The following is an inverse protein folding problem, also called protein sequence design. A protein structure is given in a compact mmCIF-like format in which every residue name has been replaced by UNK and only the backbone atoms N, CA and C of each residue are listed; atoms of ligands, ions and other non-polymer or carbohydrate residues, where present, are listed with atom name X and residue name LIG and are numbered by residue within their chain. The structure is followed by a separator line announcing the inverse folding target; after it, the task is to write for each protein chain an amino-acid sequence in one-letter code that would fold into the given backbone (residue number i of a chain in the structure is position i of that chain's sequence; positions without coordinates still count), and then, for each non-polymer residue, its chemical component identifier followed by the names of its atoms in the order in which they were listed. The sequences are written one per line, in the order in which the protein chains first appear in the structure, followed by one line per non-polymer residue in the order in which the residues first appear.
data_IF_040497575289
#
_entry.id   IF_040497575289
#
_cell.length_a   1.000
_cell.length_b   1.000
_cell.length_c   1.000
_cell.angle_alpha   90.00
_cell.angle_beta   90.00
_cell.angle_gamma   90.00
#
_symmetry.space_group_name_H-M   'P 1'
#
loop_
_entity.id
_entity.type
_entity.pdbx_description
1 polymer ?
#
# COMPACT_ATOMS: atom_id res chain seq x y z
N UNK A 1 10.26 -4.04 -8.56
CA UNK A 1 9.17 -2.96 -8.47
C UNK A 1 7.95 -2.89 -7.50
N UNK A 2 7.41 -1.59 -7.23
CA UNK A 2 6.01 -2.04 -6.55
C UNK A 2 5.18 -0.44 -6.73
N UNK A 3 4.39 -0.66 -5.77
CA UNK A 3 2.90 0.25 -6.44
C UNK A 3 3.28 1.92 -6.14
N UNK A 4 4.26 2.68 -5.44
CA UNK A 4 4.05 4.12 -5.20
C UNK A 4 4.69 4.54 -6.24
N UNK A 5 4.24 5.78 -6.60
CA UNK A 5 3.81 6.34 -7.96
C UNK A 5 5.59 7.38 -8.01
N UNK A 6 6.02 7.19 -6.52
CA UNK A 6 6.95 8.43 -6.21
C UNK A 6 8.27 8.45 -7.32
N UNK A 7 8.70 6.92 -7.40
CA UNK A 7 9.61 6.87 -7.74
C UNK A 7 9.32 5.83 -9.07
N UNK A 8 8.55 5.10 -9.52
CA UNK A 8 7.97 3.68 -10.23
C UNK A 8 8.18 4.30 -12.00
N UNK A 9 8.52 5.41 -12.42
CA UNK A 9 8.39 5.88 -13.81
C UNK A 9 10.21 6.23 -13.96
N UNK A 10 11.02 5.92 -12.52
CA UNK A 10 12.59 6.12 -12.80
C UNK A 10 12.94 4.67 -13.05
N UNK A 11 12.14 3.87 -13.08
CA UNK A 11 12.54 2.68 -13.10
C UNK A 11 13.20 2.01 -14.69
N UNK A 12 14.40 1.41 -14.69
CA UNK A 12 15.11 1.52 -15.92
C UNK A 12 14.64 0.72 -17.23
N UNK A 13 13.23 0.40 -17.17
CA UNK A 13 12.58 0.10 -18.49
C UNK A 13 13.14 -0.72 -19.49
N UNK A 14 13.95 0.22 -20.24
CA UNK A 14 14.33 0.39 -21.15
C UNK A 14 15.45 -0.10 -21.56
N UNK A 15 16.05 -0.75 -20.26
CA UNK A 15 17.80 -1.15 -20.07
C UNK A 15 17.86 -2.91 -20.37
N UNK A 16 18.25 -3.06 -21.20
CA UNK A 16 18.29 -4.93 -20.75
C UNK A 16 19.14 -5.32 -20.24
N UNK A 17 20.12 -4.92 -19.37
CA UNK A 17 20.91 -5.45 -18.69
C UNK A 17 19.59 -5.42 -17.35
N UNK A 18 18.66 -5.31 -17.04
CA UNK A 18 17.99 -5.42 -15.80
C UNK A 18 16.89 -6.28 -15.86
N UNK A 19 16.99 -7.17 -15.34
CA UNK A 19 15.49 -7.80 -14.92
C UNK A 19 14.68 -6.84 -14.52
N UNK A 20 13.61 -6.59 -14.85
CA UNK A 20 12.28 -5.96 -14.11
C UNK A 20 11.59 -6.60 -13.40
N UNK A 21 11.45 -7.26 -12.19
CA UNK A 21 10.63 -8.47 -11.30
C UNK A 21 9.13 -6.85 -10.87
N UNK A 22 7.80 -8.06 -11.29
CA UNK A 22 6.39 -7.46 -10.86
C UNK A 22 5.85 -8.35 -10.09
N UNK A 23 4.82 -7.74 -9.20
CA UNK A 23 4.26 -7.95 -8.19
C UNK A 23 2.69 -8.08 -8.21
N UNK A 24 1.56 -8.65 -7.74
CA UNK A 24 0.04 -8.17 -7.82
C UNK A 24 -0.14 -7.99 -9.18
N UNK A 25 -1.52 -6.83 -9.30
CA UNK A 25 -1.96 -6.14 -10.06
C UNK A 25 -0.78 -5.07 -10.39
N UNK A 26 0.42 -5.01 -10.40
CA UNK A 26 0.95 -4.19 -11.08
C UNK A 26 1.87 -3.94 -12.18
N UNK A 27 0.76 -4.98 -12.75
CA UNK A 27 0.87 -4.94 -14.75
C UNK A 27 0.13 -3.71 -15.31
N UNK A 28 -0.93 -3.16 -14.28
CA UNK A 28 -2.09 -2.22 -14.32
C UNK A 28 -0.70 -0.56 -14.45
N UNK A 29 0.27 -0.70 -14.73
CA UNK A 29 1.12 0.21 -14.21
C UNK A 29 2.42 0.18 -14.48
N UNK A 30 3.26 -0.61 -14.87
CA UNK A 30 4.38 -0.95 -15.28
C UNK A 30 4.54 -1.46 -17.11
N UNK A 31 5.12 -1.26 -18.04
CA UNK A 31 4.99 -1.44 -19.52
C UNK A 31 5.65 -2.95 -19.49
N UNK A 32 6.35 -3.24 -18.69
CA UNK A 32 7.08 -4.88 -18.92
C UNK A 32 7.57 -5.28 -17.55
N UNK A 33 7.55 -6.61 -17.13
CA UNK A 33 8.23 -7.50 -15.69
C UNK A 33 8.99 -8.72 -17.19
N UNK A 34 10.27 -9.54 -16.45
CA UNK A 34 10.45 -10.50 -16.88
C UNK A 34 10.28 -11.53 -15.97
N UNK A 35 10.07 -11.10 -14.37
CA UNK A 35 9.35 -12.10 -13.61
C UNK A 35 8.69 -11.61 -12.71
N UNK A 36 7.61 -12.47 -12.27
CA UNK A 36 6.08 -12.18 -11.52
C UNK A 36 6.01 -12.39 -10.23
N UNK A 37 5.99 -11.73 -9.36
CA UNK A 37 5.39 -13.08 -7.69
C UNK A 37 3.86 -12.51 -7.32
N UNK A 38 3.27 -13.13 -7.26
CA UNK A 38 1.86 -13.30 -6.46
C UNK A 38 1.59 -14.30 -5.46
N UNK A 39 2.41 -13.83 -4.31
CA UNK A 39 2.27 -14.64 -3.08
C UNK A 39 1.12 -14.59 -2.39
N UNK A 40 0.14 -14.17 -2.49
CA UNK A 40 -0.99 -13.79 -2.23
C UNK A 40 -2.03 -15.21 -2.10
N UNK A 41 -3.02 -15.03 -1.13
CA UNK A 41 -3.74 -17.05 -0.84
C UNK A 41 -4.50 -16.29 -1.87
N UNK A 42 -5.02 -17.93 -2.85
CA UNK A 42 -5.89 -17.45 -3.89
C UNK A 42 -7.38 -16.75 -3.62
N UNK A 43 -7.97 -16.75 -2.38
CA UNK A 43 -8.90 -16.46 -2.05
C UNK A 43 -8.62 -15.29 -2.53
N UNK A 44 -7.74 -14.04 -1.73
CA UNK A 44 -7.62 -12.21 -2.58
C UNK A 44 -6.91 -12.73 -3.72
N UNK A 45 -6.47 -13.46 -4.63
CA UNK A 45 -6.12 -13.46 -5.64
C UNK A 45 -7.21 -12.99 -6.63
N UNK A 46 -7.93 -13.96 -6.42
CA UNK A 46 -9.64 -14.17 -7.08
C UNK A 46 -10.55 -13.10 -6.57
N UNK A 47 -10.42 -12.99 -5.53
CA UNK A 47 -11.14 -11.31 -5.50
C UNK A 47 -10.68 -10.13 -5.05
N UNK A 48 -9.59 -9.95 -6.05
CA UNK A 48 -9.08 -8.57 -5.72
C UNK A 48 -9.93 -7.46 -6.51
N UNK A 49 -9.84 -6.48 -5.54
CA UNK A 49 -10.29 -5.51 -5.18
C UNK A 49 -9.75 -4.48 -6.54
N UNK A 50 -8.53 -4.40 -7.03
CA UNK A 50 -7.92 -3.69 -7.31
C UNK A 50 -8.70 -3.81 -9.32
N UNK A 51 -8.01 -5.43 -9.73
CA UNK A 51 -8.60 -6.16 -10.92
C UNK A 51 -9.15 -7.05 -10.30
N UNK A 52 -10.86 -7.24 -10.64
CA UNK A 52 -11.58 -8.51 -10.54
C UNK A 52 -10.76 -10.05 -11.79
N UNK A 53 -10.17 -9.14 -12.59
CA UNK A 53 -9.63 -10.10 -14.07
C UNK A 53 -7.74 -10.42 -13.56
N UNK A 54 -7.57 -10.13 -12.98
CA UNK A 54 -6.19 -10.73 -11.79
C UNK A 54 -6.08 -12.19 -12.21
N UNK A 55 -7.02 -13.21 -11.90
CA UNK A 55 -6.91 -14.58 -12.02
C UNK A 55 -6.64 -14.42 -13.38
N UNK A 56 -7.65 -14.27 -14.60
CA UNK A 56 -7.44 -14.66 -15.62
C UNK A 56 -5.98 -13.85 -15.96
N UNK A 57 -5.44 -12.49 -15.84
CA UNK A 57 -4.38 -12.33 -16.37
C UNK A 57 -3.16 -13.24 -16.48
N UNK A 58 -3.15 -13.86 -15.12
CA UNK A 58 -2.61 -14.74 -14.30
C UNK A 58 -1.95 -16.14 -15.35
N UNK A 59 -2.90 -16.33 -15.75
CA UNK A 59 -3.41 -17.14 -16.77
C UNK A 59 -2.96 -17.69 -17.75
N UNK A 60 -3.18 -15.75 -18.51
CA UNK A 60 -2.30 -15.93 -19.67
C UNK A 60 -0.94 -15.04 -19.36
N UNK A 61 -0.61 -15.26 -18.68
CA UNK A 61 1.24 -14.59 -18.02
C UNK A 61 2.21 -15.34 -19.18
N UNK A 62 2.87 -14.98 -19.36
CA UNK A 62 3.88 -16.11 -20.44
C UNK A 62 5.80 -16.07 -19.87
N UNK A 63 5.47 -15.18 -19.11
CA UNK A 63 6.81 -14.80 -17.58
C UNK A 63 6.79 -15.44 -16.69
N UNK A 64 7.97 -16.33 -15.83
CA UNK A 64 7.81 -17.32 -14.63
C UNK A 64 7.12 -16.21 -13.57
N UNK A 65 6.32 -17.46 -13.17
CA UNK A 65 5.19 -16.03 -11.96
C UNK A 65 4.94 -17.07 -10.79
N UNK A 66 6.15 -16.62 -10.07
CA UNK A 66 6.33 -17.31 -8.59
C UNK A 66 5.02 -17.08 -7.88
N UNK A 67 4.85 -18.16 -7.15
CA UNK A 67 3.20 -18.10 -5.83
C UNK A 67 3.50 -19.06 -4.98
N UNK A 68 2.74 -19.47 -3.84
CA UNK A 68 3.13 -19.78 -2.62
C UNK A 68 2.70 -21.30 -2.47
N UNK A 69 1.95 -21.74 -3.74
CA UNK A 69 1.40 -23.23 -4.20
C UNK A 69 1.29 -23.25 -5.77
N UNK A 70 1.70 -24.62 -6.32
CA UNK A 70 1.35 -24.49 -8.12
C UNK A 70 -0.25 -24.49 -7.99
N UNK A 71 -0.36 -23.98 -9.26
CA UNK A 71 -1.77 -23.75 -9.75
C UNK A 71 -1.66 -24.17 -11.28
N UNK A 72 -2.17 -25.13 -11.78
CA UNK A 72 -2.17 -25.93 -12.95
C UNK A 72 -2.79 -25.14 -14.35
N UNK A 73 -3.72 -24.67 -13.75
CA UNK A 73 -4.36 -23.16 -14.17
C UNK A 73 -3.13 -22.09 -14.90
N UNK A 74 -2.64 -21.87 -14.48
CA UNK A 74 -1.34 -20.79 -14.79
C UNK A 74 -0.03 -21.60 -14.78
N UNK A 75 0.02 -21.38 -16.76
CA UNK A 75 0.85 -22.58 -17.25
C UNK A 75 2.49 -21.85 -16.84
N UNK A 76 2.46 -20.81 -16.44
CA UNK A 76 4.39 -20.26 -16.32
C UNK A 76 4.23 -19.92 -14.79
N UNK A 77 3.12 -20.52 -13.71
CA UNK A 77 3.52 -20.78 -12.43
C UNK A 77 4.74 -21.19 -11.90
N UNK A 78 5.40 -20.98 -11.07
CA UNK A 78 6.33 -21.40 -10.73
C UNK A 78 6.37 -21.59 -8.88
N UNK A 79 6.55 -22.82 -8.10
CA UNK A 79 6.37 -22.84 -6.52
C UNK A 79 7.93 -21.42 -6.20
N UNK A 80 7.20 -20.75 -4.86
CA UNK A 80 8.23 -19.99 -4.60
C UNK A 80 9.49 -20.93 -3.36
N UNK A 81 10.27 -20.78 -3.49
CA UNK A 81 11.15 -21.59 -2.51
C UNK A 81 11.10 -20.86 -1.45
N UNK A 82 10.30 -21.14 -0.48
CA UNK A 82 10.33 -20.06 0.84
C UNK A 82 10.94 -21.07 2.35
N UNK A 83 10.78 -22.54 2.17
CA UNK A 83 11.61 -23.36 3.26
C UNK A 83 13.05 -22.76 2.53
N UNK A 84 13.60 -22.47 1.75
CA UNK A 84 14.97 -22.50 1.11
C UNK A 84 15.42 -21.05 1.56
N UNK A 85 14.38 -19.99 1.15
CA UNK A 85 14.52 -18.81 1.79
C UNK A 85 14.89 -18.70 3.34
N UNK A 86 13.57 -19.53 3.77
CA UNK A 86 13.89 -19.13 5.67
C UNK A 86 15.08 -20.01 6.05
N UNK A 87 15.69 -21.22 5.85
CA UNK A 87 17.17 -21.77 5.63
C UNK A 87 17.94 -20.54 5.65
N UNK A 88 17.86 -20.09 4.56
CA UNK A 88 19.56 -18.71 4.24
C UNK A 88 19.35 -17.66 5.25
N UNK A 89 18.39 -17.04 5.31
CA UNK A 89 17.99 -15.83 5.38
C UNK A 89 17.22 -15.95 6.79
N UNK A 90 16.59 -16.64 7.52
CA UNK A 90 15.58 -16.81 8.21
C UNK A 90 14.15 -16.29 8.30
N UNK A 91 13.09 -16.18 8.72
CA UNK A 91 11.65 -15.98 8.97
C UNK A 91 11.42 -14.71 8.93
N UNK A 92 12.04 -13.56 7.94
CA UNK A 92 12.07 -12.22 7.98
C UNK A 92 11.31 -11.95 6.76
N UNK A 93 10.03 -12.58 6.25
CA UNK A 93 8.81 -12.88 4.82
C UNK A 93 8.16 -11.66 5.07
N UNK A 94 7.98 -10.73 5.67
CA UNK A 94 6.78 -9.99 5.73
C UNK A 94 6.01 -9.17 4.36
N UNK A 95 6.78 -9.23 3.55
CA UNK A 95 5.87 -9.07 2.05
C UNK A 95 6.07 -9.60 0.96
N UNK A 96 5.56 -9.19 -0.46
CA UNK A 96 6.24 -9.93 -1.62
C UNK A 96 7.58 -9.02 -2.09
N UNK A 97 7.78 -7.80 -1.69
CA UNK A 97 9.25 -7.53 -1.86
C UNK A 97 10.38 -7.97 -0.82
N UNK A 98 9.95 -8.75 0.02
CA UNK A 98 10.94 -9.03 0.84
C UNK A 98 10.94 -10.32 0.06
N UNK A 99 10.22 -11.26 -0.40
CA UNK A 99 10.02 -12.50 -0.84
C UNK A 99 11.01 -12.08 -2.37
N UNK A 100 10.91 -11.29 -3.42
CA UNK A 100 11.74 -11.01 -4.30
C UNK A 100 13.15 -10.49 -4.26
N UNK A 101 13.57 -9.67 -2.66
CA UNK A 101 15.22 -9.52 -2.43
C UNK A 101 15.65 -10.54 -1.70
N UNK A 102 15.13 -11.41 -1.45
CA UNK A 102 16.00 -12.62 -0.70
C UNK A 102 15.71 -13.60 -1.81
N UNK A 103 15.05 -13.67 -3.01
CA UNK A 103 15.31 -14.71 -4.28
C UNK A 103 16.33 -13.60 -4.46
N UNK A 104 16.69 -12.42 -5.46
CA UNK A 104 17.24 -12.45 -6.35
C UNK A 104 18.60 -11.90 -5.91
N UNK A 105 19.02 -12.30 -4.09
CA UNK A 105 19.95 -12.42 -3.37
C UNK A 105 20.64 -14.13 -3.55
N UNK A 106 19.89 -15.00 -3.61
CA UNK A 106 19.70 -15.97 -3.96
C UNK A 106 20.30 -16.58 -4.87
N UNK A 107 20.00 -16.29 -5.64
CA UNK A 107 19.94 -16.12 -7.09
C UNK A 107 21.20 -15.57 -8.18
N UNK A 108 22.20 -14.83 -6.75
CA UNK A 108 22.94 -14.18 -6.89
C UNK A 108 23.31 -13.02 -7.47
N UNK A 109 22.13 -12.78 -7.84
CA UNK A 109 22.39 -10.86 -8.16
C UNK A 109 23.17 -9.61 -7.74
N UNK A 110 23.87 -9.52 -8.55
CA UNK A 110 25.06 -8.68 -8.33
C UNK A 110 24.82 -6.88 -8.08
N UNK A 111 23.66 -6.30 -8.42
CA UNK A 111 23.19 -5.17 -8.28
C UNK A 111 21.73 -5.56 -8.45
N UNK A 112 21.07 -4.62 -7.48
CA UNK A 112 19.45 -4.87 -7.03
C UNK A 112 18.78 -3.44 -7.09
N UNK A 113 17.54 -2.91 -7.33
CA UNK A 113 17.60 -1.41 -7.65
C UNK A 113 15.79 -1.52 -6.83
N UNK A 114 15.68 -0.52 -6.32
CA UNK A 114 14.09 -0.85 -5.72
C UNK A 114 13.34 0.43 -6.29
N UNK A 115 12.46 0.20 -7.23
CA UNK A 115 11.63 1.43 -7.71
C UNK A 115 9.84 1.50 -7.24
N UNK A 116 9.16 2.04 -6.58
CA UNK A 116 7.89 2.53 -6.48
C UNK A 116 7.86 1.70 -5.09
N UNK A 117 8.28 1.27 -4.02
CA UNK A 117 8.61 0.81 -2.76
C UNK A 117 9.70 1.78 -1.79
N UNK A 118 7.79 2.50 -1.31
CA UNK A 118 8.34 3.79 -0.47
C UNK A 118 8.09 3.15 1.07
N UNK A 119 7.46 2.45 1.64
CA UNK A 119 7.26 1.74 2.36
C UNK A 119 7.51 2.99 3.64
N UNK A 120 6.41 3.56 3.74
CA UNK A 120 6.37 5.27 4.33
C UNK A 120 5.46 5.04 6.33
N UNK A 121 6.23 5.51 6.74
CA UNK A 121 5.78 4.73 8.55
C UNK A 121 4.32 5.31 8.47
N UNK A 122 3.30 4.82 7.63
CA UNK A 122 2.03 4.57 8.47
C UNK A 122 1.54 3.11 8.92
N UNK A 123 1.05 3.27 10.20
CA UNK A 123 0.94 2.30 10.60
C UNK A 123 0.73 0.35 10.04
N UNK A 124 0.26 0.18 8.60
CA UNK A 124 -0.03 -0.82 8.07
C UNK A 124 2.02 -1.16 7.76
N UNK A 125 2.76 -0.53 7.30
CA UNK A 125 3.96 -0.79 6.65
C UNK A 125 5.01 -1.07 7.35
N UNK A 126 4.81 -0.88 8.79
CA UNK A 126 5.56 -1.17 10.27
C UNK A 126 6.36 -2.24 9.74
N UNK A 127 5.56 -3.40 9.86
CA UNK A 127 6.02 -4.71 10.13
C UNK A 127 6.17 -5.07 8.65
N UNK A 128 6.24 -4.44 7.31
CA UNK A 128 6.57 -4.90 6.53
C UNK A 128 7.99 -4.62 6.35
N UNK A 129 8.38 -3.43 5.87
CA UNK A 129 9.54 -2.55 6.04
C UNK A 129 10.87 -3.74 6.99
N UNK A 130 10.82 -3.87 8.36
CA UNK A 130 11.52 -4.67 8.79
C UNK A 130 11.93 -5.93 8.05
N UNK A 131 11.53 -6.30 7.65
CA UNK A 131 11.57 -7.87 6.58
C UNK A 131 12.49 -7.32 5.53
N UNK A 132 12.13 -6.18 4.64
CA UNK A 132 13.02 -5.73 3.39
C UNK A 132 14.23 -4.96 3.82
N UNK A 133 14.07 -3.91 5.06
CA UNK A 133 15.49 -3.75 5.22
C UNK A 133 16.42 -4.77 5.84
N UNK A 134 15.86 -5.61 6.73
CA UNK A 134 17.09 -6.70 6.84
C UNK A 134 17.68 -7.58 5.64
N UNK A 135 16.97 -7.59 4.75
CA UNK A 135 17.44 -8.46 3.42
C UNK A 135 18.27 -7.17 2.55
N UNK A 136 17.96 -5.94 2.63
CA UNK A 136 18.99 -5.45 2.27
C UNK A 136 19.99 -4.90 2.74
N UNK A 137 19.66 -5.06 4.02
CA UNK A 137 20.97 -4.96 4.94
C UNK A 137 22.40 -6.47 5.14
N UNK A 138 21.44 -7.56 4.26
CA UNK A 138 22.22 -8.76 3.91
C UNK A 138 22.71 -8.11 2.40
N UNK A 139 22.40 -7.85 1.12
CA UNK A 139 22.80 -7.22 -0.01
C UNK A 139 23.67 -6.72 0.37
N UNK A 140 23.60 -5.70 0.93
CA UNK A 140 24.98 -4.47 1.41
C UNK A 140 26.10 -5.06 1.70
N UNK A 141 25.62 -6.27 2.99
CA UNK A 141 26.62 -6.87 3.83
C UNK A 141 27.74 -8.50 3.01
N UNK A 142 27.09 -9.25 1.29
CA UNK A 142 27.75 -9.54 0.78
C UNK A 142 28.28 -8.78 -0.82
N UNK A 143 27.89 -7.62 -0.68
CA UNK A 143 28.45 -6.67 -1.66
C UNK A 143 27.88 -6.34 -2.68
N UNK A 144 27.01 -6.87 -2.70
CA UNK A 144 25.44 -6.53 -3.87
C UNK A 144 25.08 -5.14 -3.69
N UNK A 145 25.03 -4.69 -5.22
CA UNK A 145 25.15 -3.02 -5.41
C UNK A 145 23.42 -2.41 -5.08
N UNK A 146 23.13 -1.75 -3.97
CA UNK A 146 22.00 -1.46 -4.04
C UNK A 146 21.48 0.10 -4.39
N UNK A 147 20.50 0.32 -5.08
CA UNK A 147 19.64 1.57 -5.41
C UNK A 147 18.35 1.85 -4.46
N UNK A 148 18.21 2.73 -4.02
CA UNK A 148 16.52 2.94 -3.85
C UNK A 148 16.76 4.94 -3.64
N UNK A 149 15.79 4.57 -4.52
CA UNK A 149 15.67 6.39 -4.96
C UNK A 149 15.25 7.32 -3.16
N UNK A 150 15.62 8.88 -3.67
CA UNK A 150 15.25 9.67 -2.48
C UNK A 150 13.84 9.79 -1.72
N UNK A 151 12.91 9.23 -2.55
CA UNK A 151 11.97 9.33 -2.58
C UNK A 151 11.47 8.14 -1.34
N UNK A 152 12.41 7.23 -1.26
CA UNK A 152 11.59 5.87 -0.49
C UNK A 152 12.52 6.16 1.12
N UNK A 153 11.43 5.61 2.50
CA UNK A 153 11.81 5.56 3.71
C UNK A 153 12.77 4.66 3.47
N UNK A 154 13.14 3.45 2.85
CA UNK A 154 13.79 2.52 3.54
C UNK A 154 15.12 2.94 3.18
N UNK A 155 16.36 2.19 4.60
CA UNK A 155 17.59 2.53 4.58
C UNK A 155 17.86 3.51 5.01
N UNK A 156 16.77 4.56 5.04
CA UNK A 156 17.32 6.24 5.38
C UNK A 156 17.21 6.36 7.18
N UNK A 157 17.88 6.96 7.76
CA UNK A 157 17.73 7.66 9.08
C UNK A 157 17.40 8.91 8.88
N UNK A 158 16.40 9.69 10.03
CA UNK A 158 16.32 10.92 9.98
C UNK A 158 17.39 11.70 10.92
N UNK A 159 17.74 11.11 11.71
CA UNK A 159 18.41 11.22 12.97
C UNK A 159 19.73 10.17 13.11
N UNK A 160 21.11 10.47 13.40
CA UNK A 160 21.81 9.76 13.76
C UNK A 160 21.96 9.98 15.43
N UNK A 161 21.53 8.74 16.01
CA UNK A 161 22.17 9.30 17.61
C UNK A 161 23.42 9.33 17.83
N UNK A 162 23.50 10.60 19.11
CA UNK A 162 24.42 10.86 19.05
C UNK A 162 25.86 11.05 18.44
N UNK A 163 24.92 11.80 17.77
CA UNK A 163 26.11 12.37 16.13
C UNK A 163 25.69 14.09 15.98
N UNK A 164 23.69 13.65 15.82
CA UNK A 164 23.48 14.72 15.03
C UNK A 164 22.67 15.46 16.83
N UNK A 165 23.24 17.06 16.62
CA UNK A 165 22.10 17.68 17.35
C UNK A 165 20.72 17.94 16.64
N UNK A 166 19.59 18.34 17.61
CA UNK A 166 18.73 18.50 16.66
C UNK A 166 18.88 20.05 16.97
N UNK A 167 18.55 20.98 15.61
CA UNK A 167 18.37 22.53 15.53
C UNK A 167 17.74 22.74 16.75
N UNK A 168 17.74 23.93 17.27
CA UNK A 168 16.45 24.99 17.55
C UNK A 168 15.18 24.89 16.79
N UNK A 169 15.22 25.08 15.15
CA UNK A 169 14.30 24.86 14.51
C UNK A 169 13.72 23.36 14.15
N UNK A 170 14.23 22.40 14.75
CA UNK A 170 13.76 21.33 14.83
C UNK A 170 13.14 20.66 15.65
N UNK A 171 13.50 21.19 16.64
CA UNK A 171 12.76 21.16 17.72
C UNK A 171 11.76 22.16 18.23
N UNK A 172 11.16 22.97 17.90
CA UNK A 172 10.76 24.21 17.29
C UNK A 172 9.24 23.12 16.49
N UNK A 173 10.05 23.20 15.33
CA UNK A 173 9.15 22.08 14.54
C UNK A 173 8.14 21.22 15.09
N UNK A 174 9.32 20.34 15.64
CA UNK A 174 8.42 19.23 16.81
C UNK A 174 7.24 19.47 17.49
N UNK A 175 7.69 20.49 18.19
CA UNK A 175 6.35 21.53 19.72
C UNK A 175 5.37 21.78 18.65
N UNK A 176 5.43 22.59 17.08
CA UNK A 176 5.03 23.03 16.36
C UNK A 176 3.42 21.91 15.89
N UNK A 177 4.12 20.48 15.60
CA UNK A 177 3.80 19.50 14.86
C UNK A 177 2.75 19.54 15.94
N UNK A 178 2.95 18.89 17.34
CA UNK A 178 2.12 18.57 18.58
C UNK A 178 1.03 19.36 18.58
N UNK A 179 1.43 20.78 18.83
CA UNK A 179 0.32 21.86 18.47
C UNK A 179 -0.30 21.58 17.43
N UNK A 180 -0.44 21.72 16.26
CA UNK A 180 -1.22 21.29 15.19
C UNK A 180 -1.75 19.92 15.21
N UNK A 181 -1.74 19.07 15.56
CA UNK A 181 -2.34 18.19 15.76
C UNK A 181 -3.39 18.16 16.58
N UNK A 182 -3.07 18.72 17.96
CA UNK A 182 -4.05 18.47 18.88
C UNK A 182 -5.14 19.72 18.16
N UNK A 183 -5.07 20.69 17.69
CA UNK A 183 -5.68 21.54 17.11
C UNK A 183 -6.78 20.89 15.80
N UNK A 184 -6.07 20.07 14.85
CA UNK A 184 -6.53 19.19 13.93
C UNK A 184 -8.18 18.26 14.92
N UNK A 185 -7.14 17.52 15.74
CA UNK A 185 -8.21 16.34 16.90
C UNK A 185 -9.82 16.98 17.30
N UNK A 186 -9.46 18.36 17.53
CA UNK A 186 -10.17 19.40 18.24
C UNK A 186 -11.36 19.78 17.23
N UNK A 187 -10.98 19.97 15.75
CA UNK A 187 -12.03 20.33 14.76
C UNK A 187 -11.89 19.24 14.61
N UNK A 188 -11.32 18.31 14.10
CA UNK A 188 -12.14 16.50 13.69
C UNK A 188 -13.71 16.28 14.94
N UNK A 189 -13.09 16.63 16.38
CA UNK A 189 -14.47 16.92 16.86
C UNK A 189 -15.62 17.36 17.25
N UNK A 190 -15.13 18.73 16.45
CA UNK A 190 -16.30 19.88 16.38
C UNK A 190 -16.96 19.40 15.29
N UNK A 191 -15.84 19.09 14.25
CA UNK A 191 -16.75 18.65 12.40
C UNK A 191 -17.55 17.21 12.76
N UNK A 192 -17.70 16.50 13.74
CA UNK A 192 -18.30 15.16 14.15
C UNK A 192 -19.26 15.61 14.76
N UNK A 193 -19.64 16.52 15.75
CA UNK A 193 -20.92 17.13 16.43
C UNK A 193 -21.48 17.66 15.72
N UNK A 194 -21.03 18.68 15.16
CA UNK A 194 -21.82 19.65 13.61
C UNK A 194 -22.56 18.10 13.02
N UNK A 195 -22.17 17.21 12.20
CA UNK A 195 -22.88 16.66 12.04
C UNK A 195 -23.39 16.17 12.50
N UNK A 196 -23.48 15.34 13.51
CA UNK A 196 -24.54 15.01 14.46
C UNK A 196 -25.26 15.31 14.38
N UNK A 197 -25.42 17.03 14.83
CA UNK A 197 -26.67 17.62 15.03
C UNK A 197 -27.26 18.33 13.24
N UNK A 198 -26.64 18.07 12.42
CA UNK A 198 -27.17 17.79 11.20
C UNK A 198 -28.38 16.83 10.47
N UNK A 199 -27.46 16.07 11.03
CA UNK A 199 -28.79 14.50 11.21
C UNK A 199 -29.70 14.08 12.11
N UNK A 200 -29.75 14.97 13.53
CA UNK A 200 -30.78 14.98 14.21
C UNK A 200 -32.15 16.39 13.20
N UNK A 201 -31.05 17.14 12.86
CA UNK A 201 -32.26 18.58 11.76
C UNK A 201 -32.64 17.31 10.81
N UNK A 202 -32.19 16.89 10.24
CA UNK A 202 -32.58 16.06 9.05
C UNK A 202 -33.71 15.16 9.05
N UNK A 203 -33.39 13.94 10.28
CA UNK A 203 -34.55 13.14 10.73
C UNK A 203 -35.66 14.19 11.27
N UNK A 204 -35.44 15.21 12.34
CA UNK A 204 -36.63 15.97 12.51
C UNK A 204 -37.52 16.68 11.34
N UNK A 205 -37.05 16.95 10.20
CA UNK A 205 -37.64 17.41 9.11
C UNK A 205 -38.41 16.53 8.60
N UNK A 206 -37.55 15.23 8.26
CA UNK A 206 -38.50 14.15 7.56
C UNK A 206 -39.68 13.22 8.45
N UNK A 207 -39.68 13.61 9.91
CA UNK A 207 -40.90 13.65 10.36
C UNK A 207 -41.87 14.53 10.11
N UNK A 208 -41.49 15.81 10.44
CA UNK A 208 -42.62 16.82 9.95
C UNK A 208 -43.09 16.84 8.82
N UNK A 209 -42.16 16.63 7.54
CA UNK A 209 -42.33 16.54 6.41
C UNK A 209 -43.80 15.55 5.74
N UNK A 210 -43.15 14.20 6.32
CA UNK A 210 -44.55 13.48 6.60
C UNK A 210 -45.45 13.70 7.06
N UNK A 211 -45.77 14.13 8.54
CA UNK A 211 -47.19 14.74 8.41
C UNK A 211 -47.46 15.84 8.10
N UNK A 212 -47.02 16.55 7.70
CA UNK A 212 -47.07 17.96 6.87
C UNK A 212 -48.26 16.81 5.36
N UNK A 213 -47.52 16.01 4.69
CA UNK A 213 -48.01 15.72 3.61
C UNK A 213 -48.78 14.70 3.59
N UNK A 214 -49.02 14.04 5.07
CA UNK A 214 -50.29 12.79 5.05
C UNK A 214 -51.24 13.34 5.88
N UNK A 215 -51.23 14.84 6.58
CA UNK A 215 -52.58 14.94 7.22
C UNK A 215 -52.76 16.54 7.41
N UNK A 216 -51.54 17.37 7.22
CA UNK A 216 -51.51 18.92 7.16
C UNK A 216 -52.56 19.26 5.94
N UNK A 217 -51.96 18.87 4.86
CA UNK A 217 -52.10 18.75 3.46
C UNK A 217 -53.61 18.50 2.98
N UNK A 218 -53.99 17.86 3.78
CA UNK A 218 -55.63 16.74 2.98
C UNK A 218 -56.50 17.91 4.01
N UNK A 219 -56.26 18.13 4.90
CA UNK A 219 -56.75 18.84 5.94
C UNK A 219 -56.96 20.37 5.00
N UNK A 220 -56.00 21.23 4.95
CA UNK A 220 -56.07 22.74 4.16
C UNK A 220 -56.89 22.15 2.69
N UNK A 221 -56.73 21.16 2.33
CA UNK A 221 -57.24 21.05 0.99
C UNK A 221 -58.71 20.71 1.12
N UNK A 222 -59.21 19.76 2.34
CA UNK A 222 -60.78 20.07 2.36
C UNK A 222 -61.42 21.40 3.16
N UNK A 223 -60.68 22.28 4.26
CA UNK A 223 -60.98 23.68 4.07
C UNK A 223 -61.12 24.87 3.15
N UNK A 224 -60.57 24.48 1.82
CA UNK A 224 -60.43 25.07 1.12
C UNK A 224 -61.56 24.66 -0.63
N UNK A 225 -61.99 23.98 -0.40
CA UNK A 225 -63.30 23.26 -0.99
C UNK A 225 -64.50 23.76 -0.69
N UNK A 226 -64.77 24.06 0.56
CA UNK A 226 -65.76 24.28 1.80
C UNK A 226 -65.69 25.98 1.84
N UNK A 227 -65.17 26.97 1.08
CA UNK A 227 -65.44 28.10 0.75
C UNK A 227 -65.73 28.34 -0.76
#
# INVERSE_FOLDING_TARGET
MGFAETSRAEAPFNDPTYEIWGLNELYLAIPRADRWFEIHAESNIKNSFRDPSHWEWLKGCQIPVYMTKMYKEIKACKLYPIDLMIKEFGPIYSSSIAEMLAFAIYEGFTEISLYGVDMSLTKEYGSQKSGVEYLLGIAVGLGIKTYIPMTSDLMKIGFQYGYDDPSEFAIKMKIKNVELLRKKTSAENALRETNNQLQRLIGALEINTYYQDNYVNMIVAQRFKNQ
#
